data_IF_389579548926
#
_entry.id   IF_389579548926
#
_cell.length_a   1.000
_cell.length_b   1.000
_cell.length_c   1.000
_cell.angle_alpha   90.00
_cell.angle_beta   90.00
_cell.angle_gamma   90.00
#
_symmetry.space_group_name_H-M   'P 1'
#
loop_
_entity.id
_entity.type
_entity.pdbx_description
1 polymer ?
#
# COMPACT_ATOMS: atom_id res chain seq x y z
N UNK A 1 12.43 -19.62 3.60
CA UNK A 1 11.90 -20.79 2.23
C UNK A 1 10.93 -19.77 2.14
N UNK A 2 10.73 -19.21 0.45
CA UNK A 2 10.21 -18.51 0.08
C UNK A 2 8.69 -18.87 0.02
N UNK A 3 7.56 -17.58 0.03
CA UNK A 3 6.41 -17.87 0.27
C UNK A 3 5.35 -18.60 -0.13
N UNK A 4 4.95 -19.59 0.04
CA UNK A 4 3.87 -20.54 -1.24
C UNK A 4 2.58 -19.65 -1.71
N UNK A 5 3.17 -19.69 -3.49
CA UNK A 5 2.02 -18.96 -3.99
C UNK A 5 0.43 -19.43 -3.39
N UNK A 6 0.17 -20.35 -3.65
CA UNK A 6 -0.93 -21.20 -3.20
C UNK A 6 -1.71 -21.29 -1.88
N UNK A 7 -0.38 -21.10 -0.89
CA UNK A 7 -1.25 -21.37 0.15
C UNK A 7 -0.84 -20.08 1.17
N UNK A 8 0.05 -19.40 0.75
CA UNK A 8 0.21 -18.01 1.86
C UNK A 8 -0.14 -16.57 0.41
N UNK A 9 0.14 -16.85 -0.65
CA UNK A 9 -0.15 -15.33 -1.00
C UNK A 9 -1.59 -15.26 -1.72
N UNK A 10 -2.17 -16.41 -2.48
CA UNK A 10 -3.51 -16.65 -2.98
C UNK A 10 -4.63 -16.35 -1.97
N UNK A 11 -4.35 -16.97 -0.40
CA UNK A 11 -5.85 -16.55 0.05
C UNK A 11 -5.53 -15.46 0.31
N UNK A 12 -4.37 -14.75 0.94
CA UNK A 12 -4.25 -13.12 1.60
C UNK A 12 -5.36 -12.03 0.40
N UNK A 13 -4.17 -12.04 -1.08
CA UNK A 13 -4.91 -11.42 -2.09
C UNK A 13 -6.62 -11.51 -2.00
N UNK A 14 -6.90 -12.85 -2.29
CA UNK A 14 -8.39 -12.94 -2.12
C UNK A 14 -9.21 -12.18 -1.09
N UNK A 15 -8.60 -12.17 0.37
CA UNK A 15 -9.40 -11.49 1.45
C UNK A 15 -8.71 -9.92 1.26
N UNK A 16 -7.62 -9.76 0.82
CA UNK A 16 -7.68 -8.56 0.52
C UNK A 16 -8.65 -7.88 -0.65
N UNK A 17 -8.98 -8.67 -1.56
CA UNK A 17 -9.51 -8.24 -2.77
C UNK A 17 -11.29 -8.28 -1.90
N UNK A 18 -11.45 -9.21 -1.39
CA UNK A 18 -12.95 -8.98 -0.43
C UNK A 18 -13.13 -7.80 0.44
N UNK A 19 -12.00 -7.48 1.13
CA UNK A 19 -11.89 -6.02 2.08
C UNK A 19 -12.27 -4.83 1.38
N UNK A 20 -11.59 -4.63 -0.61
CA UNK A 20 -11.40 -3.89 -0.89
C UNK A 20 -12.86 -2.69 -0.77
N UNK A 21 -12.62 -1.17 -0.54
CA UNK A 21 -13.71 -0.22 0.40
C UNK A 21 -14.92 -1.11 0.71
N UNK A 22 -14.34 -2.26 1.72
CA UNK A 22 -15.61 -2.63 2.08
C UNK A 22 -15.39 -2.59 3.74
N UNK A 23 -16.47 -3.36 4.63
CA UNK A 23 -16.12 -3.36 5.79
C UNK A 23 -14.56 -3.69 6.42
N UNK A 24 -14.14 -3.48 7.40
CA UNK A 24 -12.52 -4.06 7.91
C UNK A 24 -12.97 -5.43 8.47
N UNK A 25 -11.58 -6.63 8.39
CA UNK A 25 -11.66 -7.40 9.14
C UNK A 25 -11.68 -7.09 11.06
N UNK A 26 -11.65 -7.76 11.58
CA UNK A 26 -11.09 -7.58 13.44
C UNK A 26 -9.92 -7.84 12.57
N UNK A 27 -9.05 -7.09 14.02
CA UNK A 27 -7.77 -8.22 14.41
C UNK A 27 -7.29 -7.55 15.79
N UNK A 28 -6.63 -8.53 16.57
CA UNK A 28 -6.39 -8.04 18.13
C UNK A 28 -4.60 -8.32 18.47
N UNK A 29 -3.91 -7.81 17.00
CA UNK A 29 -2.95 -7.34 17.20
C UNK A 29 -2.15 -6.23 16.29
N UNK A 30 -1.29 -5.32 16.20
CA UNK A 30 -1.14 -4.45 16.30
C UNK A 30 -1.42 -4.53 14.30
N UNK A 31 -1.64 -3.16 13.98
CA UNK A 31 -1.82 -2.57 12.56
C UNK A 31 -0.84 -2.05 11.96
N UNK A 32 -0.78 -2.25 10.86
CA UNK A 32 0.45 -1.63 9.63
C UNK A 32 -0.10 -1.10 8.89
N UNK A 33 -0.06 -0.22 8.17
CA UNK A 33 -0.33 0.84 6.85
C UNK A 33 0.67 1.57 5.80
N UNK A 34 0.57 0.08 4.55
CA UNK A 34 1.41 0.96 3.34
C UNK A 34 0.48 1.59 2.50
N UNK A 35 0.73 2.31 1.98
CA UNK A 35 0.38 3.81 0.90
C UNK A 35 1.29 3.36 -0.52
N UNK A 36 0.54 2.80 -1.72
CA UNK A 36 1.08 2.31 -2.92
C UNK A 36 0.43 3.57 -3.92
N UNK A 37 1.61 4.47 -4.53
CA UNK A 37 0.76 5.40 -5.69
C UNK A 37 1.24 4.83 -6.50
N UNK A 38 0.19 4.03 -7.47
CA UNK A 38 0.08 3.57 -8.66
C UNK A 38 -0.39 4.68 -9.90
N UNK A 39 0.13 4.35 -10.96
CA UNK A 39 0.04 4.87 -12.41
C UNK A 39 -1.90 5.05 -12.73
N UNK A 40 -2.19 4.35 -12.12
CA UNK A 40 -3.84 4.39 -12.47
C UNK A 40 -4.87 4.53 -11.07
N UNK A 41 -4.29 3.83 -10.19
CA UNK A 41 -5.01 3.79 -8.65
C UNK A 41 -3.99 4.27 -8.03
N UNK A 42 -5.15 4.68 -6.56
CA UNK A 42 -4.34 4.63 -5.11
C UNK A 42 -4.72 3.88 -4.21
N UNK A 43 -3.83 3.00 -3.56
CA UNK A 43 -3.95 1.99 -2.78
C UNK A 43 -3.81 2.02 -1.05
N UNK A 44 -4.41 2.08 -0.13
CA UNK A 44 -3.94 1.78 1.20
C UNK A 44 -4.62 0.39 1.74
N UNK A 45 -3.53 0.09 2.68
CA UNK A 45 -3.85 -1.82 2.64
C UNK A 45 -2.95 -1.68 4.26
N UNK A 46 -3.78 -1.90 5.08
CA UNK A 46 -4.11 -2.46 6.52
C UNK A 46 -3.51 -3.64 6.69
N UNK A 47 -2.35 -4.18 6.94
CA UNK A 47 -2.38 -5.91 7.85
C UNK A 47 -2.64 -5.70 9.12
N UNK A 48 -2.34 -7.19 9.92
CA UNK A 48 -2.11 -7.31 11.23
C UNK A 48 -0.68 -7.86 11.58
N UNK A 49 -0.61 -8.71 12.58
CA UNK A 49 0.90 -9.09 13.37
C UNK A 49 1.32 -10.16 12.32
N UNK A 50 0.28 -10.95 11.78
CA UNK A 50 0.39 -11.90 10.42
C UNK A 50 0.48 -11.68 9.23
N UNK A 51 0.77 -10.50 8.96
CA UNK A 51 0.44 -10.15 7.68
C UNK A 51 -0.73 -10.60 7.10
N UNK A 52 -2.04 -10.57 7.71
CA UNK A 52 -3.30 -10.58 7.21
C UNK A 52 -3.26 -9.76 6.81
N UNK A 53 -4.56 -9.43 5.73
CA UNK A 53 -5.83 -8.13 5.46
C UNK A 53 -6.53 -7.63 6.19
N UNK A 54 -6.48 -6.75 6.59
CA UNK A 54 -7.78 -6.02 7.45
C UNK A 54 -8.27 -5.02 7.18
N UNK A 55 -8.28 -4.31 5.98
CA UNK A 55 -9.08 -3.30 5.46
C UNK A 55 -8.03 -2.97 4.13
N UNK A 56 -8.82 -2.37 3.40
CA UNK A 56 -8.05 -2.34 1.75
C UNK A 56 -9.56 -0.62 1.22
N UNK A 57 -8.64 0.77 1.02
CA UNK A 57 -9.43 1.31 0.43
C UNK A 57 -8.26 1.66 -0.94
N UNK A 58 -9.57 1.56 -1.93
CA UNK A 58 -8.96 2.02 -3.48
C UNK A 58 -9.78 2.59 -4.14
N UNK A 59 -8.49 3.48 -4.61
CA UNK A 59 -9.02 4.97 -5.91
C UNK A 59 -8.99 4.71 -6.64
N UNK A 60 -9.65 4.63 -8.35
CA UNK A 60 -8.99 4.74 -9.38
C UNK A 60 -8.18 6.29 -9.46
N UNK A 61 -7.11 6.45 -10.02
CA UNK A 61 -6.52 7.66 -9.91
C UNK A 61 -5.53 7.91 -11.09
N UNK A 62 -5.79 9.20 -11.92
CA UNK A 62 -4.69 9.52 -12.92
C UNK A 62 -3.71 10.44 -11.72
N UNK A 63 -2.79 10.00 -11.20
CA UNK A 63 -2.19 10.90 -10.10
C UNK A 63 -0.27 11.08 -10.09
N UNK A 64 0.05 9.49 -11.11
CA UNK A 64 1.11 9.50 -11.29
C UNK A 64 1.41 8.78 -12.85
N UNK A 65 2.43 9.57 -13.46
CA UNK A 65 2.26 9.67 -15.09
C UNK A 65 4.13 9.73 -15.06
N UNK A 66 4.46 8.53 -16.10
CA UNK A 66 5.92 7.95 -16.09
C UNK A 66 6.80 7.85 -14.99
N UNK A 67 6.35 7.98 -13.37
CA UNK A 67 7.00 7.76 -12.42
C UNK A 67 7.15 8.84 -11.63
N UNK A 68 6.36 9.76 -12.25
CA UNK A 68 6.36 11.34 -11.76
C UNK A 68 4.94 11.49 -10.94
N UNK A 69 4.97 12.01 -9.87
CA UNK A 69 3.40 12.46 -9.26
C UNK A 69 2.80 13.66 -9.91
N UNK A 70 2.72 13.99 -10.84
CA UNK A 70 2.09 14.77 -11.38
C UNK A 70 0.81 16.26 -11.00
N UNK A 71 -0.17 15.35 -10.28
CA UNK A 71 -1.34 15.69 -9.75
C UNK A 71 -0.88 15.75 -8.06
N UNK A 72 -0.18 16.30 -7.64
CA UNK A 72 0.54 16.14 -6.13
C UNK A 72 -0.49 16.75 -4.99
N UNK A 73 -1.25 17.20 -5.67
CA UNK A 73 -2.55 17.76 -4.31
C UNK A 73 -3.46 16.57 -4.35
N UNK A 74 -3.93 16.47 -5.88
CA UNK A 74 -4.89 15.24 -5.90
C UNK A 74 -4.44 13.85 -5.19
N UNK A 75 -3.22 13.25 -5.09
CA UNK A 75 -2.90 12.37 -4.30
C UNK A 75 -2.92 12.85 -2.99
N UNK A 76 -2.32 13.51 -2.42
CA UNK A 76 -2.59 14.30 -0.80
C UNK A 76 -4.04 13.97 -0.14
N UNK A 77 -4.55 14.79 -1.21
CA UNK A 77 -6.56 14.69 -1.18
C UNK A 77 -7.28 13.17 -0.50
N UNK A 78 -6.32 12.08 -1.70
CA UNK A 78 -6.77 11.08 -1.81
C UNK A 78 -6.18 10.33 -0.54
N UNK A 79 -4.99 10.47 -0.30
CA UNK A 79 -4.38 9.55 0.97
C UNK A 79 -5.08 10.06 2.26
N UNK A 80 -5.58 11.31 2.16
CA UNK A 80 -6.02 11.70 2.93
C UNK A 80 -7.53 11.35 4.08
N UNK A 81 -8.12 11.41 2.53
CA UNK A 81 -9.51 10.80 2.42
C UNK A 81 -9.42 9.48 2.60
N UNK A 82 -8.67 8.31 2.29
CA UNK A 82 -8.12 6.78 2.81
C UNK A 82 -8.00 6.44 4.42
N UNK A 83 -7.24 7.83 4.67
CA UNK A 83 -6.67 8.07 6.16
C UNK A 83 -8.43 8.21 7.35
N UNK A 84 -8.62 8.82 6.68
CA UNK A 84 -9.98 9.27 7.13
C UNK A 84 -11.05 7.88 7.17
N UNK A 85 -11.12 7.52 6.02
CA UNK A 85 -12.07 6.75 5.93
C UNK A 85 -11.47 4.98 6.90
N UNK A 86 -10.15 4.77 6.87
CA UNK A 86 -9.54 3.62 8.00
C UNK A 86 -10.08 4.07 9.48
N UNK A 87 -9.14 5.20 9.87
CA UNK A 87 -9.39 5.91 11.09
C UNK A 87 -11.35 5.56 11.70
N UNK A 88 -12.53 5.67 10.38
CA UNK A 88 -13.57 5.80 11.10
C UNK A 88 -14.04 4.22 10.92
N UNK A 89 -13.45 3.70 10.29
CA UNK A 89 -13.89 1.63 10.10
C UNK A 89 -13.25 1.12 11.45
N UNK A 90 -11.84 1.61 11.66
CA UNK A 90 -11.21 0.77 12.76
C UNK A 90 -11.05 1.60 14.00
N UNK A 91 -11.50 3.00 14.31
CA UNK A 91 -11.39 3.39 15.56
C UNK A 91 -10.10 3.58 15.75
N UNK A 92 -8.57 3.33 15.07
CA UNK A 92 -7.69 4.59 15.36
C UNK A 92 -6.81 5.30 14.28
N UNK A 93 -6.14 6.21 14.46
CA UNK A 93 -5.03 6.89 13.58
C UNK A 93 -4.09 6.22 13.38
N UNK A 94 -4.03 6.11 11.96
CA UNK A 94 -2.20 5.74 11.69
C UNK A 94 -1.58 7.15 11.69
N UNK A 95 -0.31 7.43 12.43
CA UNK A 95 0.39 7.85 12.19
C UNK A 95 1.61 7.50 11.68
N UNK A 96 1.63 6.37 10.94
CA UNK A 96 3.43 6.01 9.91
C UNK A 96 2.22 5.52 9.20
N UNK A 97 3.29 5.40 7.69
CA UNK A 97 3.23 4.13 7.02
C UNK A 97 4.63 3.68 6.12
N UNK A 98 4.08 2.43 5.75
CA UNK A 98 5.40 2.48 4.66
C UNK A 98 5.09 2.71 3.18
N UNK A 99 5.69 3.16 2.05
CA UNK A 99 5.54 3.05 0.47
C UNK A 99 6.04 2.72 -0.60
N UNK A 100 5.79 2.12 -1.38
CA UNK A 100 6.87 2.12 -2.59
C UNK A 100 6.57 3.16 -3.77
N UNK A 101 7.72 2.91 -4.15
CA UNK A 101 7.40 3.89 -5.54
C UNK A 101 8.81 2.82 -6.89
N UNK A 102 8.08 3.43 -8.37
CA UNK A 102 8.44 2.76 -9.92
C UNK A 102 10.11 2.48 -9.36
N UNK A 103 10.91 1.59 -9.81
CA UNK A 103 12.54 2.00 -10.56
C UNK A 103 12.64 2.75 -10.88
N UNK A 104 13.67 3.32 -10.46
CA UNK A 104 14.33 4.06 -11.63
C UNK A 104 13.99 5.92 -11.44
N UNK A 105 13.33 5.89 -10.37
CA UNK A 105 12.62 7.36 -9.88
C UNK A 105 13.29 7.86 -8.91
N UNK A 106 12.72 8.72 -8.19
CA UNK A 106 13.29 9.31 -6.74
C UNK A 106 12.14 9.01 -5.69
N UNK A 107 12.38 8.01 -4.74
CA UNK A 107 11.45 7.74 -3.39
C UNK A 107 10.75 9.22 -3.23
N UNK A 108 11.16 10.41 -3.66
CA UNK A 108 10.62 11.02 -2.73
C UNK A 108 9.39 11.69 -3.21
N UNK A 109 9.55 11.42 -4.26
CA UNK A 109 7.61 11.07 -4.87
C UNK A 109 6.31 10.74 -4.26
N UNK A 110 6.59 9.42 -3.43
CA UNK A 110 5.36 9.05 -2.46
C UNK A 110 5.76 9.35 -1.46
N UNK A 111 7.23 9.52 -0.87
CA UNK A 111 7.89 10.54 0.52
C UNK A 111 6.71 11.57 1.01
N UNK A 112 7.12 12.41 -0.01
CA UNK A 112 6.49 13.96 -0.04
C UNK A 112 4.60 14.08 -0.07
N UNK A 113 4.00 12.81 -0.53
CA UNK A 113 2.78 12.73 -0.82
C UNK A 113 3.12 12.31 0.42
N UNK A 114 2.92 11.05 1.38
CA UNK A 114 2.71 10.65 2.43
C UNK A 114 2.43 11.88 3.45
N UNK A 115 3.93 12.39 3.77
CA UNK A 115 4.11 13.16 4.89
C UNK A 115 3.15 14.54 4.80
N UNK A 116 2.94 14.66 3.52
CA UNK A 116 1.84 16.19 3.06
C UNK A 116 0.20 15.66 3.55
N UNK A 117 0.29 13.76 3.68
CA UNK A 117 -1.17 13.44 3.92
C UNK A 117 -0.66 13.39 5.31
N UNK A 118 -0.07 13.72 6.32
CA UNK A 118 0.21 13.97 7.81
C UNK A 118 0.74 12.81 8.50
N UNK A 119 1.48 12.02 7.61
CA UNK A 119 2.11 10.48 7.70
C UNK A 119 3.26 10.46 8.40
N UNK A 120 4.33 9.65 8.93
CA UNK A 120 5.38 9.64 9.48
C UNK A 120 6.18 8.40 7.98
N UNK A 121 7.04 8.48 7.21
CA UNK A 121 7.29 7.37 6.20
C UNK A 121 8.52 6.59 7.43
N UNK A 122 7.84 4.89 7.61
CA UNK A 122 8.53 4.51 8.47
C UNK A 122 9.14 3.58 7.37
N UNK A 123 9.03 3.19 6.18
CA UNK A 123 9.90 2.26 5.26
C UNK A 123 9.49 2.65 3.92
N UNK A 124 10.57 2.61 2.86
CA UNK A 124 10.33 3.19 1.64
C UNK A 124 11.21 2.15 0.96
N UNK A 125 9.87 1.44 -0.29
CA UNK A 125 11.09 0.30 -1.25
C UNK A 125 10.69 0.64 -2.78
N UNK A 126 11.31 0.34 -3.66
CA UNK A 126 11.10 -0.04 -4.92
C UNK A 126 10.23 -0.92 -4.78
N UNK A 127 8.99 -0.90 -6.11
CA UNK A 127 8.25 -2.08 -6.45
C UNK A 127 8.59 -3.51 -6.26
N UNK A 128 9.70 -3.70 -7.22
CA UNK A 128 10.67 -5.06 -7.23
C UNK A 128 11.09 -5.30 -6.31
N UNK A 129 11.35 -4.66 -4.78
CA UNK A 129 12.02 -5.33 -3.83
C UNK A 129 10.93 -5.13 -2.70
N UNK A 130 10.04 -4.41 -2.69
CA UNK A 130 8.13 -4.61 -2.23
C UNK A 130 7.89 -6.21 -2.58
N UNK A 131 8.07 -6.73 -3.45
CA UNK A 131 7.22 -8.24 -3.77
C UNK A 131 8.50 -9.23 -3.80
N UNK A 132 9.55 -8.93 -4.16
CA UNK A 132 10.92 -10.08 -3.25
C UNK A 132 10.25 -10.10 -1.83
N UNK A 133 10.66 -9.10 -1.25
CA UNK A 133 10.52 -8.93 0.44
C UNK A 133 9.16 -10.00 0.63
N UNK A 134 8.04 -9.55 0.59
CA UNK A 134 6.86 -10.10 0.65
C UNK A 134 6.66 -11.29 0.34
N UNK A 135 7.41 -12.13 -0.89
CA UNK A 135 7.01 -13.73 -1.19
C UNK A 135 8.70 -14.05 -0.41
N UNK A 136 9.43 -13.34 -0.03
CA UNK A 136 10.76 -14.48 0.94
C UNK A 136 11.90 -14.58 -0.82
N UNK A 137 12.08 -13.88 -1.09
CA UNK A 137 12.39 -14.61 -2.88
C UNK A 137 13.95 -14.05 -2.65
N UNK A 138 14.63 -14.91 -2.88
CA UNK A 138 16.18 -14.99 -2.45
C UNK A 138 17.24 -14.54 -3.93
N UNK A 139 16.44 -15.10 -5.05
CA UNK A 139 17.07 -14.96 -6.59
C UNK A 139 15.78 -14.94 -7.57
N UNK A 140 14.85 -13.70 -8.06
CA UNK A 140 14.10 -13.59 -8.85
C UNK A 140 14.60 -12.12 -9.51
N UNK A 141 13.51 -12.55 -10.53
CA UNK A 141 12.93 -11.60 -11.48
C UNK A 141 11.52 -11.50 -11.50
N UNK A 142 11.36 -9.94 -11.04
CA UNK A 142 10.14 -9.43 -10.77
C UNK A 142 9.90 -8.90 -12.11
N UNK A 143 8.27 -8.68 -12.72
CA UNK A 143 8.03 -8.41 -13.46
C UNK A 143 6.76 -7.46 -13.30
N UNK A 144 6.56 -6.38 -13.16
CA UNK A 144 5.31 -5.21 -12.65
C UNK A 144 4.49 -5.45 -13.95
N UNK A 145 3.74 -5.23 -13.80
CA UNK A 145 2.72 -4.68 -15.01
C UNK A 145 1.58 -3.96 -14.65
N UNK A 146 1.61 -2.63 -14.38
CA UNK A 146 0.81 -1.93 -14.00
C UNK A 146 -0.17 -1.50 -15.00
N UNK A 147 -1.33 -0.64 -15.25
CA UNK A 147 -2.10 0.19 -16.09
C UNK A 147 -1.19 0.84 -17.85
#
# INVERSE_FOLDING_TARGET
MAHDEQLWLTPRLQKAAALCNQTPAASDTPLWLGVDLGTCDVVSMVVDGNAQPVAVCLDWADVVRDGIVWDFFGAVTLVRRHLDTLEQQLGCRFTHAATSFPPGTDPRISINVLESAGLEVSHVLDEPTAVADLLALDNAGVVDIGG
#
